data_IF_482755283110
#
_entry.id   IF_482755283110
#
_cell.length_a   1.000
_cell.length_b   1.000
_cell.length_c   1.000
_cell.angle_alpha   90.00
_cell.angle_beta   90.00
_cell.angle_gamma   90.00
#
_symmetry.space_group_name_H-M   'P 1'
#
loop_
_entity.id
_entity.type
_entity.pdbx_description
1 polymer ?
#
# COMPACT_ATOMS: atom_id res chain seq x y z
N UNK A 1 -19.60 -23.96 -17.78
CA UNK A 1 -20.55 -22.80 -19.22
C UNK A 1 -21.00 -22.09 -18.05
N UNK A 2 -20.61 -20.74 -18.07
CA UNK A 2 -21.10 -19.62 -17.45
C UNK A 2 -21.85 -18.92 -19.12
N UNK A 3 -22.75 -18.09 -18.29
CA UNK A 3 -23.24 -17.15 -19.75
C UNK A 3 -22.43 -16.21 -19.83
N UNK A 4 -22.11 -15.89 -21.09
CA UNK A 4 -20.80 -14.77 -21.78
C UNK A 4 -21.72 -13.40 -22.07
N UNK A 5 -23.04 -12.98 -21.25
CA UNK A 5 -24.05 -11.86 -21.40
C UNK A 5 -23.77 -10.84 -20.78
N UNK A 6 -22.64 -10.63 -20.28
CA UNK A 6 -22.55 -8.94 -19.03
C UNK A 6 -21.14 -8.57 -19.52
N UNK A 7 -20.85 -8.37 -20.96
CA UNK A 7 -19.55 -7.70 -21.51
C UNK A 7 -20.75 -6.98 -23.20
N UNK A 8 -21.46 -6.37 -22.68
CA UNK A 8 -21.89 -5.11 -23.82
C UNK A 8 -21.48 -3.88 -22.85
N UNK A 9 -20.22 -3.63 -22.64
CA UNK A 9 -19.36 -2.67 -22.13
C UNK A 9 -19.79 -1.35 -23.41
N UNK A 10 -20.54 -1.24 -23.84
CA UNK A 10 -20.64 -0.32 -24.95
C UNK A 10 -19.81 1.17 -24.67
N UNK A 11 -18.58 1.30 -25.81
CA UNK A 11 -17.42 2.10 -25.16
C UNK A 11 -17.94 3.35 -25.06
N UNK A 12 -17.97 3.50 -23.53
CA UNK A 12 -19.02 5.10 -23.39
C UNK A 12 -17.68 5.99 -24.55
N UNK A 13 -18.52 6.62 -25.53
CA UNK A 13 -17.72 7.81 -26.21
C UNK A 13 -17.76 9.24 -25.63
N UNK A 14 -16.92 8.82 -24.63
CA UNK A 14 -16.26 9.82 -24.11
C UNK A 14 -14.87 9.95 -24.74
N UNK A 15 -14.09 11.09 -25.52
CA UNK A 15 -13.23 11.29 -26.36
C UNK A 15 -12.46 12.17 -25.66
N UNK A 16 -11.32 12.03 -24.64
CA UNK A 16 -10.50 12.72 -24.04
C UNK A 16 -9.40 13.71 -24.99
N UNK A 17 -9.51 13.61 -26.08
CA UNK A 17 -8.35 14.11 -26.89
C UNK A 17 -9.27 15.25 -27.51
N UNK A 18 -10.32 14.65 -28.39
CA UNK A 18 -10.98 15.81 -28.84
C UNK A 18 -11.90 16.89 -27.92
N UNK A 19 -12.46 16.13 -27.02
CA UNK A 19 -13.54 16.59 -26.39
C UNK A 19 -13.01 18.02 -25.78
N UNK A 20 -13.94 19.26 -25.53
CA UNK A 20 -13.29 20.27 -25.55
C UNK A 20 -12.81 20.10 -23.00
N UNK A 21 -11.99 20.68 -22.87
CA UNK A 21 -11.59 20.40 -21.23
C UNK A 21 -12.98 21.28 -20.75
N UNK A 22 -13.28 19.93 -19.95
CA UNK A 22 -14.68 20.12 -18.86
C UNK A 22 -14.77 21.14 -18.12
N UNK A 23 -15.51 21.66 -17.78
CA UNK A 23 -15.40 23.24 -17.25
C UNK A 23 -15.52 22.77 -15.89
N UNK A 24 -15.24 23.58 -14.53
CA UNK A 24 -15.21 23.55 -13.12
C UNK A 24 -17.01 23.42 -12.91
N UNK A 25 -17.58 23.81 -13.90
CA UNK A 25 -19.10 24.11 -13.82
C UNK A 25 -19.84 22.49 -14.35
N UNK A 26 -19.25 22.14 -15.11
CA UNK A 26 -20.37 21.10 -15.98
C UNK A 26 -19.90 19.94 -15.08
N UNK A 27 -18.89 19.83 -14.65
CA UNK A 27 -18.55 19.13 -13.39
C UNK A 27 -19.28 19.26 -12.13
N UNK A 28 -19.69 20.48 -11.50
CA UNK A 28 -20.53 20.30 -10.33
C UNK A 28 -21.90 20.14 -10.90
N UNK A 29 -22.27 20.40 -11.96
CA UNK A 29 -23.78 20.00 -12.38
C UNK A 29 -23.68 18.41 -12.70
N UNK A 30 -22.49 18.02 -13.20
CA UNK A 30 -22.87 16.02 -13.43
C UNK A 30 -22.71 15.53 -11.96
N UNK A 31 -21.71 16.05 -11.35
CA UNK A 31 -21.76 15.41 -9.93
C UNK A 31 -23.05 15.43 -9.01
N UNK A 32 -23.52 16.37 -8.99
CA UNK A 32 -25.12 16.86 -8.78
C UNK A 32 -26.07 15.83 -9.50
N UNK A 33 -26.12 15.41 -10.62
CA UNK A 33 -27.00 14.51 -11.35
C UNK A 33 -26.77 12.92 -10.79
N UNK A 34 -25.45 12.58 -10.96
CA UNK A 34 -25.07 11.46 -10.04
C UNK A 34 -24.94 10.90 -8.80
N UNK A 35 -24.96 12.58 -7.68
CA UNK A 35 -25.06 11.98 -5.84
C UNK A 35 -27.04 11.58 -6.11
N UNK A 36 -27.71 12.44 -7.43
CA UNK A 36 -29.31 11.98 -7.62
C UNK A 36 -29.74 10.96 -7.17
N UNK A 37 -29.18 10.47 -8.84
CA UNK A 37 -29.10 8.89 -8.59
C UNK A 37 -28.33 7.84 -7.88
N UNK A 38 -27.29 8.04 -7.46
CA UNK A 38 -26.81 6.90 -6.38
C UNK A 38 -27.56 7.55 -5.28
N UNK A 39 -28.56 8.59 -4.42
CA UNK A 39 -29.69 8.59 -3.67
C UNK A 39 -30.80 7.39 -3.61
N UNK A 40 -31.25 6.90 -5.42
CA UNK A 40 -32.16 6.35 -5.39
C UNK A 40 -31.77 4.23 -5.94
N UNK A 41 -30.44 4.25 -5.59
CA UNK A 41 -29.84 3.16 -5.37
C UNK A 41 -29.50 2.58 -4.24
N UNK A 42 -29.67 1.67 -3.58
CA UNK A 42 -29.25 0.77 -2.06
C UNK A 42 -27.65 0.71 -2.39
N UNK A 43 -26.77 1.90 -1.35
CA UNK A 43 -25.00 1.56 -1.82
C UNK A 43 -24.85 0.31 -0.72
N UNK A 44 -26.02 -0.11 0.43
CA UNK A 44 -25.47 -0.84 1.25
C UNK A 44 -25.23 -1.85 0.96
N UNK A 45 -26.18 -3.01 -0.10
CA UNK A 45 -25.69 -3.83 -0.41
C UNK A 45 -24.20 -3.83 -1.22
N UNK A 46 -23.34 -4.73 -0.66
CA UNK A 46 -22.20 -4.99 -1.30
C UNK A 46 -22.04 -5.74 -2.65
N UNK A 47 -21.93 -5.74 -4.01
CA UNK A 47 -21.56 -6.03 -4.90
C UNK A 47 -21.69 -7.73 -5.23
N UNK A 48 -22.18 -8.66 -5.26
CA UNK A 48 -21.61 -10.06 -5.26
C UNK A 48 -20.68 -10.56 -5.65
N UNK A 49 -20.07 -9.77 -6.42
CA UNK A 49 -18.07 -10.40 -7.12
C UNK A 49 -17.53 -9.79 -5.88
N UNK A 50 -17.58 -9.16 -4.92
CA UNK A 50 -16.99 -8.73 -4.19
C UNK A 50 -16.09 -9.76 -2.64
N UNK A 51 -17.22 -10.37 -2.38
CA UNK A 51 -17.03 -11.99 -1.44
C UNK A 51 -15.69 -12.46 -2.55
N UNK A 52 -15.52 -13.22 -3.44
CA UNK A 52 -14.87 -14.07 -3.60
C UNK A 52 -12.92 -12.95 -4.30
N UNK A 53 -13.33 -11.57 -4.42
CA UNK A 53 -12.08 -10.78 -4.58
C UNK A 53 -10.91 -10.89 -3.32
N UNK A 54 -11.95 -10.13 -2.31
CA UNK A 54 -11.33 -9.87 -1.01
C UNK A 54 -11.82 -11.41 0.00
N UNK A 55 -10.81 -12.30 -0.14
CA UNK A 55 -11.43 -13.03 1.48
C UNK A 55 -10.67 -12.80 2.00
N UNK A 56 -11.44 -12.09 3.05
CA UNK A 56 -10.71 -11.68 4.44
C UNK A 56 -10.19 -12.62 4.90
N UNK A 57 -8.88 -13.15 5.07
CA UNK A 57 -7.66 -13.79 5.81
C UNK A 57 -8.35 -14.23 7.38
N UNK A 58 -8.83 -14.82 7.65
CA UNK A 58 -8.89 -15.22 8.85
C UNK A 58 -8.04 -15.45 9.94
N UNK A 59 -6.84 -15.30 9.31
CA UNK A 59 -5.73 -14.71 9.81
C UNK A 59 -5.30 -13.71 10.26
N UNK A 60 -5.77 -12.42 9.76
CA UNK A 60 -5.69 -11.18 10.27
C UNK A 60 -5.79 -10.78 11.50
N UNK A 61 -6.89 -11.79 12.32
CA UNK A 61 -7.58 -11.90 13.66
C UNK A 61 -6.36 -11.69 14.24
N UNK A 62 -5.45 -12.91 14.17
CA UNK A 62 -4.73 -12.96 15.03
C UNK A 62 -3.30 -11.99 14.60
N UNK A 63 -3.31 -10.89 13.93
CA UNK A 63 -2.29 -9.88 13.71
C UNK A 63 -2.99 -8.64 14.62
N UNK A 64 -4.48 -8.69 14.68
CA UNK A 64 -5.68 -7.85 15.35
C UNK A 64 -5.02 -7.54 16.91
N UNK A 65 -4.78 -8.31 17.48
CA UNK A 65 -4.92 -9.04 18.89
C UNK A 65 -3.36 -8.24 19.03
N UNK A 66 -3.22 -6.87 19.76
CA UNK A 66 -2.00 -6.69 19.98
C UNK A 66 -1.92 -7.88 21.25
N UNK A 67 -0.37 -7.66 21.54
CA UNK A 67 0.16 -8.48 22.11
C UNK A 67 0.05 -8.33 23.18
N UNK A 68 -0.49 -7.40 24.41
CA UNK A 68 -0.64 -6.64 25.14
C UNK A 68 -1.73 -6.55 25.86
N UNK A 69 -2.94 -7.23 25.35
CA UNK A 69 -4.12 -7.53 25.86
C UNK A 69 -4.20 -8.58 26.68
N UNK A 70 -3.42 -8.75 27.77
CA UNK A 70 -3.58 -10.41 28.60
C UNK A 70 -4.32 -8.73 29.89
N UNK A 71 -5.62 -8.74 30.46
CA UNK A 71 -6.48 -8.35 31.15
C UNK A 71 -5.97 -8.87 31.98
N UNK A 72 -5.38 -8.35 33.11
CA UNK A 72 -5.69 -8.26 34.52
C UNK A 72 -5.62 -7.09 34.96
N UNK A 73 -6.86 -6.20 35.78
CA UNK A 73 -6.85 -5.41 36.20
C UNK A 73 -6.44 -4.12 36.64
N UNK A 74 -5.71 -3.85 35.76
CA UNK A 74 -4.81 -2.71 36.40
C UNK A 74 -4.50 -1.27 35.76
N UNK A 75 -4.34 -0.38 35.78
CA UNK A 75 -3.97 0.55 35.10
C UNK A 75 -2.94 0.60 34.52
N UNK A 76 -2.26 0.66 33.22
CA UNK A 76 -1.17 0.06 32.70
C UNK A 76 -0.70 1.40 31.76
N UNK A 77 0.71 2.42 32.88
CA UNK A 77 1.61 3.52 32.23
C UNK A 77 1.69 2.86 30.95
N UNK A 78 2.00 3.54 30.21
CA UNK A 78 2.82 3.78 28.93
C UNK A 78 4.08 3.08 28.95
N UNK A 79 4.42 3.12 30.62
CA UNK A 79 5.90 3.54 31.06
C UNK A 79 6.25 2.05 31.58
N UNK A 80 5.35 0.86 31.02
CA UNK A 80 5.72 -0.79 32.16
C UNK A 80 6.14 -1.56 30.66
N UNK A 81 6.90 -1.42 29.80
CA UNK A 81 7.31 -2.47 28.77
C UNK A 81 8.19 -2.16 27.69
N UNK A 82 9.42 -1.16 28.63
CA UNK A 82 10.52 -0.63 28.23
C UNK A 82 11.56 -1.31 28.70
N UNK A 83 11.59 -2.65 29.85
CA UNK A 83 12.59 -3.00 30.54
C UNK A 83 12.82 -4.35 29.65
N UNK A 84 13.98 -3.36 29.08
CA UNK A 84 14.86 -4.02 28.36
C UNK A 84 15.85 -5.22 29.64
N UNK A 85 16.23 -6.44 28.75
CA UNK A 85 16.78 -7.54 29.87
C UNK A 85 18.06 -6.63 30.15
N UNK A 86 17.89 -6.83 31.83
CA UNK A 86 18.56 -6.19 32.77
C UNK A 86 20.06 -6.53 32.60
N UNK A 87 20.90 -5.93 32.57
CA UNK A 87 22.28 -6.02 32.12
C UNK A 87 23.31 -6.06 33.63
N UNK A 88 22.44 -5.32 34.89
CA UNK A 88 22.51 -5.43 35.91
C UNK A 88 23.70 -6.12 37.03
N UNK A 89 23.00 -7.87 37.08
CA UNK A 89 23.26 -8.84 37.27
C UNK A 89 24.37 -9.31 36.63
N UNK A 90 25.34 -8.63 35.60
CA UNK A 90 26.60 -9.29 34.96
C UNK A 90 27.40 -8.16 34.89
N UNK A 91 27.18 -6.87 35.69
CA UNK A 91 27.93 -5.83 36.05
C UNK A 91 28.21 -5.43 37.44
N UNK A 92 27.20 -6.01 38.18
CA UNK A 92 27.39 -5.62 39.76
C UNK A 92 27.96 -6.74 40.50
N UNK A 93 29.01 -6.71 41.16
CA UNK A 93 29.52 -7.98 42.26
C UNK A 93 29.37 -7.81 43.53
N UNK A 94 28.55 -6.88 43.78
CA UNK A 94 28.34 -6.51 45.23
C UNK A 94 26.62 -7.09 45.62
N UNK A 95 26.75 -7.69 46.69
CA UNK A 95 25.47 -7.98 47.32
C UNK A 95 24.53 -6.20 47.81
N UNK A 96 23.35 -6.33 47.30
CA UNK A 96 22.69 -5.19 47.39
C UNK A 96 21.61 -5.02 48.61
N UNK A 97 22.26 -6.30 49.26
CA UNK A 97 20.94 -6.74 50.59
C UNK A 97 21.64 -5.89 51.74
N UNK A 98 22.67 -5.39 51.80
CA UNK A 98 23.33 -4.33 53.13
C UNK A 98 22.88 -3.29 52.92
N UNK A 99 22.18 -2.90 52.79
CA UNK A 99 20.96 -1.57 53.26
C UNK A 99 20.38 -1.24 54.64
N UNK A 100 20.57 -1.84 55.47
CA UNK A 100 20.17 -1.84 57.02
C UNK A 100 21.26 -2.35 57.93
N UNK A 101 21.87 -0.97 58.54
CA UNK A 101 22.26 -0.67 59.53
C UNK A 101 23.79 -0.82 59.60
N UNK A 102 24.30 0.23 60.39
CA UNK A 102 26.03 0.09 61.10
C UNK A 102 27.34 0.23 60.74
N UNK A 103 27.71 1.22 60.22
CA UNK A 103 29.50 2.04 60.68
C UNK A 103 29.92 0.46 61.07
N UNK A 104 30.64 -0.22 60.21
CA UNK A 104 32.33 -0.08 60.52
C UNK A 104 32.78 0.19 58.62
N UNK A 105 33.68 0.90 58.83
CA UNK A 105 34.62 1.25 58.16
C UNK A 105 35.75 0.24 57.37
N UNK A 106 35.97 -0.70 57.44
CA UNK A 106 36.52 -1.68 56.82
C UNK A 106 36.96 -2.72 56.50
N UNK A 107 36.07 -3.40 55.72
CA UNK A 107 35.36 -4.86 55.06
C UNK A 107 35.10 -4.47 53.49
N UNK A 108 35.55 -4.01 52.53
CA UNK A 108 35.54 -4.36 50.92
C UNK A 108 35.41 -6.05 50.59
N UNK A 109 34.66 -6.57 51.04
CA UNK A 109 34.55 -8.22 51.24
C UNK A 109 33.30 -8.98 51.19
N UNK A 110 32.54 -8.24 50.68
CA UNK A 110 30.81 -9.11 50.35
C UNK A 110 30.71 -9.24 48.92
N UNK A 111 31.59 -9.56 48.20
CA UNK A 111 31.84 -10.20 46.77
C UNK A 111 30.93 -11.23 46.20
N UNK A 112 29.83 -11.01 45.83
CA UNK A 112 28.76 -12.19 45.52
C UNK A 112 29.77 -13.26 44.20
N UNK A 113 30.32 -14.03 44.93
CA UNK A 113 31.03 -15.09 44.02
C UNK A 113 30.25 -16.21 42.88
N UNK A 114 28.78 -16.22 43.38
CA UNK A 114 27.84 -17.06 42.62
C UNK A 114 27.91 -15.46 41.27
N UNK A 115 27.98 -14.35 41.00
CA UNK A 115 27.39 -13.59 40.45
C UNK A 115 29.03 -13.41 38.81
N UNK A 116 29.89 -13.45 39.80
CA UNK A 116 31.51 -13.64 39.17
C UNK A 116 31.53 -14.62 38.49
N UNK A 117 31.34 -16.12 39.16
CA UNK A 117 31.69 -17.24 38.33
C UNK A 117 30.46 -17.30 37.29
N UNK A 118 29.13 -16.91 37.10
CA UNK A 118 28.39 -16.71 36.31
C UNK A 118 28.83 -15.79 35.41
N UNK A 119 29.38 -14.57 35.25
CA UNK A 119 29.98 -13.49 34.49
C UNK A 119 31.30 -14.18 33.72
N UNK A 120 32.03 -14.39 34.60
CA UNK A 120 33.28 -15.56 34.29
C UNK A 120 32.48 -16.63 32.46
N UNK A 121 31.70 -17.72 33.83
CA UNK A 121 31.55 -18.64 32.43
C UNK A 121 30.42 -18.32 31.01
N UNK A 122 29.52 -16.94 30.97
CA UNK A 122 29.20 -16.54 29.84
C UNK A 122 30.43 -15.72 29.09
N UNK A 123 31.51 -14.85 30.03
CA UNK A 123 32.84 -14.42 29.30
C UNK A 123 33.23 -15.35 28.18
N UNK A 124 33.65 -16.42 28.77
CA UNK A 124 34.08 -17.68 28.27
C UNK A 124 33.23 -17.96 27.38
N UNK A 125 32.09 -18.54 27.29
CA UNK A 125 30.87 -18.79 26.52
C UNK A 125 30.92 -17.91 25.38
N UNK A 126 31.49 -16.47 25.33
CA UNK A 126 31.17 -14.91 24.99
C UNK A 126 32.37 -15.45 23.78
N UNK A 127 33.24 -15.67 24.16
CA UNK A 127 34.34 -16.22 23.97
C UNK A 127 34.64 -17.23 22.76
N UNK A 128 34.51 -18.51 22.85
CA UNK A 128 34.37 -19.43 22.06
C UNK A 128 33.23 -18.87 20.93
N UNK A 129 32.14 -18.60 21.80
CA UNK A 129 30.81 -17.44 20.28
C UNK A 129 31.59 -17.07 19.30
N UNK A 130 32.44 -16.02 19.53
CA UNK A 130 33.28 -15.18 18.93
C UNK A 130 34.31 -15.79 18.17
N UNK A 131 34.44 -17.02 18.47
CA UNK A 131 35.75 -17.70 17.70
C UNK A 131 34.68 -18.20 16.63
N UNK A 132 33.85 -18.74 16.79
CA UNK A 132 32.85 -19.95 16.15
C UNK A 132 32.19 -18.66 15.11
N UNK A 133 31.83 -17.60 15.65
CA UNK A 133 31.49 -16.45 14.46
C UNK A 133 32.48 -15.89 13.76
N UNK A 134 33.78 -15.96 14.08
CA UNK A 134 34.62 -15.41 12.98
C UNK A 134 35.11 -16.76 12.08
N UNK A 135 35.08 -17.79 12.34
CA UNK A 135 35.09 -18.96 11.50
C UNK A 135 34.00 -18.94 10.29
N UNK A 136 33.08 -18.65 10.82
CA UNK A 136 32.02 -19.17 9.65
C UNK A 136 31.76 -17.67 9.26
N UNK A 137 32.53 -16.47 9.29
CA UNK A 137 32.06 -15.33 8.72
C UNK A 137 32.31 -15.31 7.61
N UNK A 138 33.43 -15.65 6.54
CA UNK A 138 33.22 -15.91 5.23
C UNK A 138 31.98 -16.63 4.31
N UNK A 139 31.36 -17.83 4.94
CA UNK A 139 30.72 -18.21 5.07
C UNK A 139 28.86 -18.05 5.09
N UNK A 140 28.75 -17.02 6.19
CA UNK A 140 27.76 -15.96 6.48
C UNK A 140 28.03 -15.26 4.83
N UNK A 141 29.01 -14.40 5.06
CA UNK A 141 28.77 -13.23 4.22
C UNK A 141 29.03 -13.44 3.03
N UNK A 142 29.18 -14.60 2.23
CA UNK A 142 29.31 -15.53 0.96
C UNK A 142 27.36 -15.82 0.54
N UNK A 143 26.97 -16.30 1.86
CA UNK A 143 25.25 -16.83 1.89
C UNK A 143 24.43 -15.21 1.18
N UNK A 144 24.86 -14.43 2.51
CA UNK A 144 24.34 -12.68 2.10
C UNK A 144 24.89 -12.15 1.31
N UNK A 145 25.55 -12.20 0.11
CA UNK A 145 25.75 -11.66 -0.81
C UNK A 145 25.11 -12.62 -1.87
N UNK A 146 25.43 -13.52 -1.67
CA UNK A 146 24.30 -14.55 -3.01
C UNK A 146 22.52 -13.91 -2.97
N UNK A 147 22.46 -13.94 -1.46
CA UNK A 147 20.86 -13.58 -1.32
C UNK A 147 20.93 -12.28 -1.50
N UNK A 148 21.80 -11.02 -1.31
CA UNK A 148 21.90 -9.79 -1.82
C UNK A 148 21.11 -9.95 -3.71
N UNK A 149 22.34 -10.92 -4.10
CA UNK A 149 22.37 -10.40 -5.70
C UNK A 149 21.09 -11.25 -6.32
N UNK A 150 20.40 -12.32 -4.90
CA UNK A 150 19.31 -12.10 -5.87
C UNK A 150 18.24 -11.89 -5.69
N UNK A 151 18.01 -10.90 -4.51
CA UNK A 151 17.07 -9.73 -4.44
C UNK A 151 16.91 -8.06 -5.63
N UNK A 152 18.62 -8.16 -5.82
CA UNK A 152 19.16 -7.20 -6.95
C UNK A 152 18.39 -7.64 -8.10
N UNK A 153 19.16 -8.73 -8.84
CA UNK A 153 18.22 -9.48 -9.79
C UNK A 153 16.29 -9.18 -9.58
N UNK A 154 16.11 -9.96 -9.14
CA UNK A 154 14.13 -9.50 -8.58
C UNK A 154 14.24 -8.23 -8.92
N UNK A 155 14.64 -7.40 -7.81
CA UNK A 155 14.56 -5.60 -8.19
C UNK A 155 14.45 -4.99 -9.70
N UNK A 156 15.53 -6.17 -10.20
CA UNK A 156 15.44 -5.09 -11.93
C UNK A 156 14.73 -6.03 -12.79
N UNK A 157 13.61 -7.42 -12.03
CA UNK A 157 12.78 -8.31 -13.08
C UNK A 157 11.67 -7.14 -13.07
N UNK A 158 11.50 -6.56 -11.66
CA UNK A 158 10.20 -5.66 -11.35
C UNK A 158 10.48 -4.45 -12.00
N UNK A 159 11.64 -3.91 -12.28
CA UNK A 159 11.95 -2.71 -12.96
C UNK A 159 11.56 -2.74 -14.44
N UNK A 160 12.33 -3.80 -14.72
CA UNK A 160 12.03 -4.15 -16.06
C UNK A 160 10.45 -4.92 -16.66
N UNK A 161 9.41 -5.14 -15.47
CA UNK A 161 7.96 -5.48 -15.73
C UNK A 161 7.57 -4.05 -15.93
N UNK A 162 7.84 -2.82 -14.99
CA UNK A 162 7.64 -1.30 -14.81
C UNK A 162 7.58 -1.14 -16.08
N UNK A 163 8.72 -0.91 -16.91
CA UNK A 163 8.95 -0.49 -17.81
C UNK A 163 8.20 -0.66 -18.89
N UNK A 164 8.54 -1.91 -19.13
CA UNK A 164 7.28 -2.83 -20.12
C UNK A 164 5.65 -2.51 -20.02
N UNK A 165 5.30 -2.41 -19.00
CA UNK A 165 4.11 -1.52 -18.85
C UNK A 165 3.60 -0.17 -19.06
N UNK A 166 4.25 0.38 -18.55
CA UNK A 166 4.93 2.09 -19.34
C UNK A 166 4.69 2.08 -20.70
N UNK A 167 5.58 1.55 -21.15
CA UNK A 167 5.03 1.16 -22.77
C UNK A 167 4.21 1.13 -23.41
N UNK A 168 3.80 -0.35 -22.93
CA UNK A 168 2.72 -0.66 -23.40
C UNK A 168 1.12 0.42 -22.91
N UNK A 169 0.73 1.29 -22.03
CA UNK A 169 0.13 1.75 -21.73
C UNK A 169 0.29 3.23 -22.39
N UNK A 170 1.71 3.42 -22.63
CA UNK A 170 1.87 4.17 -24.09
C UNK A 170 1.42 4.34 -25.39
N UNK A 171 1.73 2.81 -25.63
CA UNK A 171 1.27 2.50 -26.87
C UNK A 171 -0.62 2.87 -26.96
N UNK A 172 -0.82 2.02 -25.96
CA UNK A 172 -2.61 2.21 -26.08
C UNK A 172 -2.80 3.78 -26.07
N UNK A 173 -2.02 4.62 -25.57
CA UNK A 173 -2.44 5.99 -25.50
C UNK A 173 -2.26 6.84 -26.70
N UNK A 174 -1.20 6.77 -27.49
CA UNK A 174 -0.84 7.10 -28.87
C UNK A 174 -1.94 5.86 -30.02
N UNK A 175 -2.34 4.76 -29.38
CA UNK A 175 -3.32 3.86 -30.06
C UNK A 175 -4.67 5.22 -30.49
N UNK A 176 -5.01 5.36 -29.09
CA UNK A 176 -6.53 6.46 -28.54
C UNK A 176 -6.47 7.33 -29.02
N UNK A 177 -5.18 7.72 -29.23
CA UNK A 177 -5.32 9.09 -29.79
C UNK A 177 -4.96 9.36 -31.11
N UNK A 178 -4.70 8.10 -31.92
CA UNK A 178 -3.92 8.20 -33.72
C UNK A 178 -5.83 8.10 -33.46
N UNK A 179 -6.47 7.15 -33.25
CA UNK A 179 -7.86 6.17 -33.67
C UNK A 179 -9.02 8.03 -33.22
N UNK A 180 -8.55 8.41 -32.32
CA UNK A 180 -9.86 9.57 -32.14
C UNK A 180 -9.12 11.13 -33.17
N UNK A 181 -7.95 11.56 -33.36
CA UNK A 181 -7.64 12.01 -34.21
C UNK A 181 -7.89 11.66 -35.87
N UNK A 182 -7.84 10.60 -36.18
CA UNK A 182 -8.45 9.60 -37.54
C UNK A 182 -9.75 10.39 -37.64
N UNK A 183 -10.67 10.38 -36.04
CA UNK A 183 -12.24 10.42 -36.44
C UNK A 183 -12.60 11.92 -36.55
N UNK A 184 -11.65 12.87 -35.76
CA UNK A 184 -11.81 14.16 -35.75
C UNK A 184 -12.36 14.66 -37.05
N UNK A 185 -11.68 14.76 -38.42
CA UNK A 185 -12.18 15.47 -39.87
C UNK A 185 -13.62 14.72 -40.06
N UNK A 186 -14.04 13.14 -39.68
CA UNK A 186 -15.24 12.80 -40.03
C UNK A 186 -16.38 13.42 -39.13
N UNK A 187 -16.18 13.89 -38.04
CA UNK A 187 -17.16 14.30 -36.79
C UNK A 187 -17.00 15.97 -37.72
N UNK A 188 -16.46 16.58 -37.98
CA UNK A 188 -16.70 17.96 -38.14
C UNK A 188 -16.98 18.21 -39.67
N UNK A 189 -16.99 17.38 -40.51
CA UNK A 189 -17.58 17.16 -41.98
C UNK A 189 -19.00 16.46 -41.71
N UNK A 190 -19.52 15.53 -40.68
CA UNK A 190 -20.70 15.32 -40.20
C UNK A 190 -21.36 16.66 -39.61
N UNK A 191 -20.60 17.33 -38.72
CA UNK A 191 -21.24 18.61 -38.17
C UNK A 191 -21.91 19.87 -39.26
N UNK A 192 -20.92 20.08 -40.33
CA UNK A 192 -21.42 21.05 -41.36
C UNK A 192 -22.36 19.89 -42.13
N UNK A 193 -22.47 18.87 -42.55
CA UNK A 193 -23.40 18.52 -43.21
C UNK A 193 -24.76 18.36 -42.03
N UNK A 194 -24.53 18.30 -41.02
CA UNK A 194 -25.78 18.81 -40.27
C UNK A 194 -26.02 19.90 -40.12
N UNK A 195 -25.36 20.80 -39.57
CA UNK A 195 -25.55 21.85 -40.02
C UNK A 195 -26.14 23.12 -41.27
N UNK A 196 -25.85 22.52 -42.20
CA UNK A 196 -26.17 22.97 -43.22
C UNK A 196 -27.67 22.37 -43.61
N UNK A 197 -28.11 21.16 -43.57
CA UNK A 197 -29.15 19.83 -43.35
C UNK A 197 -30.34 20.78 -42.45
N UNK A 198 -29.94 21.42 -41.53
CA UNK A 198 -31.03 22.51 -40.90
C UNK A 198 -30.76 23.60 -41.30
N UNK A 199 -30.28 24.23 -41.45
CA UNK A 199 -29.93 25.77 -42.23
C UNK A 199 -31.22 25.42 -43.55
N UNK A 200 -30.86 24.64 -44.13
CA UNK A 200 -31.67 24.43 -45.43
C UNK A 200 -33.36 24.17 -45.01
N UNK A 201 -33.59 23.32 -43.88
CA UNK A 201 -34.66 22.73 -43.43
C UNK A 201 -35.62 24.37 -42.85
N UNK A 202 -34.50 25.16 -42.30
CA UNK A 202 -35.29 26.16 -41.95
C UNK A 202 -35.40 27.35 -42.85
N UNK A 203 -34.61 27.42 -43.79
CA UNK A 203 -34.47 27.89 -44.94
C UNK A 203 -36.02 28.05 -45.72
N UNK A 204 -36.34 26.57 -46.20
CA UNK A 204 -37.67 25.91 -46.69
C UNK A 204 -38.94 26.38 -45.50
N UNK A 205 -38.49 26.11 -44.65
CA UNK A 205 -39.40 26.54 -43.48
C UNK A 205 -40.02 28.07 -43.63
N UNK A 206 -38.77 29.10 -43.94
CA UNK A 206 -39.15 30.67 -43.84
C UNK A 206 -39.26 30.91 -45.07
N UNK A 207 -39.35 29.96 -46.02
CA UNK A 207 -39.84 30.31 -47.75
C UNK A 207 -41.19 30.29 -47.44
N UNK A 208 -42.03 28.91 -47.19
CA UNK A 208 -43.17 28.30 -47.36
C UNK A 208 -43.85 29.29 -45.92
N UNK A 209 -43.62 29.93 -44.96
CA UNK A 209 -43.75 31.25 -43.88
C UNK A 209 -43.93 32.37 -44.97
N UNK A 210 -43.66 32.73 -46.09
CA UNK A 210 -43.67 33.77 -46.76
C UNK A 210 -44.19 34.16 -47.99
N UNK A 211 -44.50 33.17 -48.50
CA UNK A 211 -45.67 32.71 -49.27
C UNK A 211 -47.04 32.54 -48.76
N UNK A 212 -47.58 33.16 -47.28
CA UNK A 212 -48.98 33.01 -46.83
C UNK A 212 -49.13 34.51 -46.77
#
# INVERSE_FOLDING_TARGET
>A
MLPTSFTHFEALDSLPYIDHSITPQELRRVEQLVQNEVAHINTDEMHPAVGPLLPLSSNMDRFRQPLGERSDGGSISSEQHTQGIDMSRYTDFHDDHDNDDDNDSDNGEHVNHDRMYTSLAYSVLRERNASLALQNEESISSIRNAHLESLSKMELSYRDQLTKKRQRVEEINMERKRRQLDFMPTNELQEQTWQEGVNSMVDMGLHKSSEK
#
